data_IF_803602260000
#
_entry.id   IF_803602260000
#
_cell.length_a   1.000
_cell.length_b   1.000
_cell.length_c   1.000
_cell.angle_alpha   90.00
_cell.angle_beta   90.00
_cell.angle_gamma   90.00
#
_symmetry.space_group_name_H-M   'P 1'
#
loop_
_entity.id
_entity.type
_entity.pdbx_description
1 polymer ?
#
# COMPACT_ATOMS: atom_id res chain seq x y z
N UNK A 1 29.28 59.80 90.33
CA UNK A 1 28.48 59.34 88.99
C UNK A 1 28.14 60.40 88.32
N UNK A 2 28.87 60.34 87.12
CA UNK A 2 28.39 61.30 85.63
C UNK A 2 27.67 59.94 85.06
N UNK A 3 26.54 60.60 84.31
CA UNK A 3 25.43 59.87 83.37
C UNK A 3 26.05 59.55 82.27
N UNK A 4 26.21 58.41 82.14
CA UNK A 4 26.90 57.33 80.44
C UNK A 4 25.20 58.23 79.72
N UNK A 5 25.56 58.93 79.18
CA UNK A 5 24.92 59.64 77.88
C UNK A 5 25.12 58.34 76.61
N UNK A 6 23.96 57.71 76.41
CA UNK A 6 23.99 56.62 75.42
C UNK A 6 23.80 56.84 74.09
N UNK A 7 24.76 56.56 73.23
CA UNK A 7 24.79 57.17 72.02
C UNK A 7 24.01 56.51 71.19
N UNK A 8 22.82 56.61 70.81
CA UNK A 8 22.06 56.23 70.00
C UNK A 8 22.44 56.62 68.46
N UNK A 9 22.35 55.03 68.00
CA UNK A 9 23.19 54.69 67.10
C UNK A 9 21.88 55.49 65.43
N UNK A 10 22.09 55.87 64.68
CA UNK A 10 21.48 56.34 63.45
C UNK A 10 21.52 55.92 62.05
N UNK A 11 20.31 55.35 61.85
CA UNK A 11 20.30 55.02 59.89
C UNK A 11 20.73 55.93 58.89
N UNK A 12 21.93 55.45 58.08
CA UNK A 12 22.99 56.56 57.35
C UNK A 12 21.83 56.89 56.39
N UNK A 13 20.12 56.24 55.76
CA UNK A 13 19.87 56.59 55.05
C UNK A 13 18.50 57.71 54.94
N UNK A 14 17.84 57.25 56.54
CA UNK A 14 17.08 58.20 57.01
C UNK A 14 16.96 58.92 58.61
N UNK A 15 17.95 58.53 58.74
CA UNK A 15 18.35 59.34 60.41
C UNK A 15 17.63 58.91 61.83
N UNK A 16 16.72 57.60 61.21
CA UNK A 16 16.14 57.35 62.51
C UNK A 16 16.89 56.09 63.39
N UNK A 17 16.10 56.39 64.72
CA UNK A 17 16.72 55.99 65.91
C UNK A 17 17.04 53.89 65.65
N UNK A 18 18.03 53.61 65.62
CA UNK A 18 18.80 52.18 65.27
C UNK A 18 18.19 51.52 67.01
N UNK A 19 17.37 50.86 67.21
CA UNK A 19 17.42 49.97 69.01
C UNK A 19 18.72 49.45 68.86
N UNK A 20 19.22 49.29 70.28
CA UNK A 20 20.46 48.97 70.71
C UNK A 20 21.01 47.42 70.26
N UNK A 21 21.92 47.39 70.02
CA UNK A 21 22.81 45.80 69.99
C UNK A 21 24.18 46.19 69.86
N UNK A 22 24.60 45.59 71.08
CA UNK A 22 26.66 45.93 70.80
C UNK A 22 27.26 44.92 70.33
N UNK A 23 27.44 45.33 68.94
CA UNK A 23 28.43 43.99 67.93
C UNK A 23 28.37 44.92 66.75
N UNK A 24 28.86 46.37 66.92
CA UNK A 24 30.08 47.04 65.61
C UNK A 24 30.90 46.28 65.48
N UNK A 25 31.39 45.86 64.59
CA UNK A 25 32.39 45.25 63.13
C UNK A 25 31.94 45.27 62.10
N UNK A 26 30.68 46.06 61.38
CA UNK A 26 30.31 46.25 60.32
C UNK A 26 29.96 47.48 59.66
N UNK A 27 30.58 48.57 58.51
CA UNK A 27 30.10 49.27 58.22
C UNK A 27 28.59 50.21 57.85
N UNK A 28 27.55 48.96 57.67
CA UNK A 28 26.21 48.81 57.11
C UNK A 28 25.69 49.07 58.43
N UNK A 29 25.07 50.25 58.65
CA UNK A 29 23.56 50.27 59.64
C UNK A 29 22.73 51.20 59.34
N UNK A 30 22.22 50.70 58.07
CA UNK A 30 20.66 51.40 57.50
C UNK A 30 19.42 50.68 58.62
N UNK A 31 18.61 51.19 58.62
CA UNK A 31 17.48 50.77 59.47
C UNK A 31 16.61 49.48 58.54
N UNK A 32 16.03 49.01 58.98
CA UNK A 32 15.27 48.25 58.50
C UNK A 32 14.17 48.72 57.33
N UNK A 33 13.64 49.63 57.57
CA UNK A 33 12.93 50.10 56.23
C UNK A 33 13.44 51.18 55.46
N UNK A 34 14.81 51.45 55.40
CA UNK A 34 15.82 51.58 54.54
C UNK A 34 16.83 50.46 53.77
N UNK A 35 16.48 48.96 54.20
CA UNK A 35 16.43 48.14 53.44
C UNK A 35 16.08 48.05 52.26
N UNK A 36 16.29 48.16 51.08
CA UNK A 36 15.45 48.33 49.69
C UNK A 36 16.00 46.18 49.06
N UNK A 37 16.65 45.30 50.04
CA UNK A 37 16.61 44.70 49.48
C UNK A 37 15.48 43.47 49.25
N UNK A 38 15.38 42.82 48.19
CA UNK A 38 14.54 41.40 48.31
C UNK A 38 14.25 40.89 49.24
N UNK A 39 12.67 40.60 49.65
CA UNK A 39 12.37 39.06 50.39
C UNK A 39 12.47 37.96 49.56
N UNK A 40 13.03 36.88 50.16
CA UNK A 40 13.22 35.61 49.52
C UNK A 40 11.86 34.62 49.89
N UNK A 41 11.19 34.80 48.39
CA UNK A 41 10.30 33.96 47.96
C UNK A 41 9.69 32.96 48.63
N UNK A 42 10.21 32.08 49.44
CA UNK A 42 9.98 30.66 50.13
C UNK A 42 10.88 30.72 51.55
N UNK A 43 11.28 31.26 52.01
CA UNK A 43 11.60 31.71 53.62
C UNK A 43 11.61 33.05 54.43
N UNK A 44 10.82 34.64 53.25
CA UNK A 44 10.74 35.37 54.31
C UNK A 44 11.93 36.29 54.24
N UNK A 45 12.97 35.76 54.15
CA UNK A 45 14.37 36.50 54.97
C UNK A 45 14.91 37.47 53.70
N UNK A 46 15.72 38.36 53.79
CA UNK A 46 16.25 39.64 52.93
C UNK A 46 17.57 38.62 52.16
N UNK A 47 17.52 38.89 50.77
CA UNK A 47 18.39 38.58 49.58
C UNK A 47 19.44 39.33 49.62
N UNK A 48 20.19 38.86 49.66
CA UNK A 48 21.47 39.51 49.26
C UNK A 48 22.12 38.64 47.53
N UNK A 49 22.05 37.53 47.48
CA UNK A 49 22.46 37.04 46.02
C UNK A 49 20.62 36.31 45.70
N UNK A 50 20.83 37.33 44.83
CA UNK A 50 19.30 36.77 43.93
C UNK A 50 19.31 35.88 42.61
N UNK A 51 18.57 35.10 42.62
CA UNK A 51 18.23 33.82 41.93
C UNK A 51 16.69 34.35 41.49
N UNK A 52 16.41 34.35 40.68
CA UNK A 52 14.90 34.68 39.90
C UNK A 52 14.34 33.86 39.90
N UNK A 53 13.28 33.91 39.87
CA UNK A 53 11.76 32.99 39.56
C UNK A 53 11.00 33.33 38.48
N UNK A 54 10.41 32.06 38.00
CA UNK A 54 9.66 32.09 36.57
C UNK A 54 7.81 32.79 36.94
N UNK A 55 7.77 32.90 38.52
CA UNK A 55 6.71 34.00 39.09
C UNK A 55 6.69 35.18 39.53
N UNK A 56 8.31 35.72 38.24
CA UNK A 56 9.04 37.10 38.72
C UNK A 56 9.42 37.62 40.01
N UNK A 57 9.61 36.58 41.06
CA UNK A 57 10.00 36.86 42.36
C UNK A 57 11.58 36.08 42.44
N UNK A 58 12.11 36.49 43.43
CA UNK A 58 13.29 35.96 44.17
C UNK A 58 13.99 35.04 45.54
N UNK A 59 14.64 34.05 44.97
CA UNK A 59 15.08 33.24 46.18
C UNK A 59 16.66 33.89 46.45
N UNK A 60 16.52 33.52 47.74
CA UNK A 60 18.13 33.32 48.40
C UNK A 60 19.34 31.88 48.00
N UNK A 61 20.22 31.76 48.01
CA UNK A 61 21.09 31.11 47.29
C UNK A 61 20.84 29.47 48.41
N UNK A 62 20.49 29.76 49.34
CA UNK A 62 19.66 28.27 50.05
C UNK A 62 18.43 28.08 50.08
N UNK A 63 18.04 28.91 49.78
CA UNK A 63 16.37 28.25 49.04
C UNK A 63 16.55 27.93 47.75
N UNK A 64 17.04 28.43 46.84
CA UNK A 64 17.43 28.56 45.50
C UNK A 64 18.10 26.55 45.06
N UNK A 65 18.58 26.01 46.18
CA UNK A 65 18.97 24.29 46.39
C UNK A 65 17.95 23.35 46.00
N UNK A 66 16.91 23.81 46.64
CA UNK A 66 15.52 22.98 46.57
C UNK A 66 14.44 23.21 45.21
N UNK A 67 15.22 23.89 44.29
CA UNK A 67 14.28 24.34 43.37
C UNK A 67 14.85 23.89 42.15
N UNK A 68 14.19 23.10 41.14
CA UNK A 68 14.66 23.09 39.63
C UNK A 68 15.10 24.85 38.96
N UNK A 69 16.83 24.35 38.00
CA UNK A 69 16.62 25.49 37.28
C UNK A 69 16.02 24.90 36.21
N UNK A 70 15.18 26.16 35.44
CA UNK A 70 14.74 25.67 34.08
C UNK A 70 16.32 26.47 33.28
N UNK A 71 16.33 25.17 32.38
CA UNK A 71 17.28 25.11 31.25
C UNK A 71 17.00 25.99 30.02
N UNK A 72 16.60 26.63 30.23
CA UNK A 72 15.26 27.41 29.16
C UNK A 72 16.29 29.01 29.57
N UNK A 73 14.97 29.21 30.15
CA UNK A 73 15.35 30.66 31.00
C UNK A 73 16.32 30.77 32.24
N UNK A 74 16.84 29.63 32.62
CA UNK A 74 17.47 30.16 33.64
C UNK A 74 17.04 30.13 35.07
N UNK A 75 15.97 30.64 35.23
CA UNK A 75 15.09 30.92 36.67
C UNK A 75 14.79 29.67 37.11
N UNK A 76 14.16 29.84 38.68
CA UNK A 76 13.93 28.78 39.53
C UNK A 76 12.63 28.17 39.40
N UNK A 77 12.32 27.25 39.22
CA UNK A 77 10.73 26.72 39.71
C UNK A 77 10.39 25.08 40.32
N UNK A 78 9.24 25.35 40.87
CA UNK A 78 8.69 24.11 41.71
C UNK A 78 8.12 23.25 40.86
N UNK A 79 7.54 23.64 39.78
CA UNK A 79 6.83 22.91 38.95
C UNK A 79 7.89 22.91 37.23
N UNK A 80 8.31 21.76 37.06
CA UNK A 80 8.51 21.69 35.42
C UNK A 80 8.92 20.10 35.13
N UNK A 81 8.78 20.20 33.81
CA UNK A 81 9.44 18.73 33.68
C UNK A 81 10.38 18.34 32.80
N UNK A 82 10.75 16.94 33.15
CA UNK A 82 12.00 16.63 32.59
C UNK A 82 12.24 16.86 31.00
N UNK A 83 13.22 16.87 30.18
CA UNK A 83 13.78 16.91 29.17
C UNK A 83 14.99 15.64 28.45
N UNK A 84 15.00 15.57 27.51
CA UNK A 84 16.20 14.36 27.07
C UNK A 84 16.81 14.57 27.48
N UNK A 85 17.85 15.70 28.07
CA UNK A 85 19.35 16.12 28.57
C UNK A 85 19.39 15.81 30.19
N UNK A 86 17.70 15.26 30.66
CA UNK A 86 18.22 15.41 32.08
C UNK A 86 17.73 16.16 33.00
N UNK A 87 17.33 17.79 32.17
CA UNK A 87 17.19 18.50 32.91
C UNK A 87 15.46 19.14 33.26
N UNK A 88 15.57 19.93 33.73
CA UNK A 88 14.28 20.67 33.65
C UNK A 88 13.99 22.00 32.88
N UNK A 89 12.51 22.38 32.60
CA UNK A 89 11.97 23.12 31.77
C UNK A 89 10.73 23.21 32.46
N UNK A 90 10.86 24.66 32.71
CA UNK A 90 9.08 24.86 33.42
C UNK A 90 8.25 25.01 32.92
N UNK A 91 6.99 24.91 32.72
CA UNK A 91 5.67 25.14 32.10
C UNK A 91 5.33 26.27 30.94
N UNK A 92 5.94 27.30 31.28
CA UNK A 92 6.03 28.09 30.04
C UNK A 92 7.06 28.09 29.20
N UNK A 93 8.11 27.81 29.19
CA UNK A 93 8.79 27.14 28.48
C UNK A 93 8.73 25.69 27.85
N UNK A 94 7.81 24.86 28.56
CA UNK A 94 7.81 24.06 27.58
C UNK A 94 6.67 24.16 26.53
N UNK A 95 5.60 24.98 26.85
CA UNK A 95 4.64 25.18 26.06
C UNK A 95 4.71 26.22 24.88
N UNK A 96 6.66 26.77 24.96
CA UNK A 96 6.47 27.52 23.84
C UNK A 96 7.84 27.48 23.58
N UNK A 97 8.75 26.47 23.89
CA UNK A 97 9.77 26.19 22.94
C UNK A 97 10.13 24.89 23.13
N UNK A 98 9.51 23.29 23.88
CA UNK A 98 9.39 22.10 24.07
C UNK A 98 8.31 21.40 23.39
N UNK A 99 8.85 20.15 22.63
CA UNK A 99 7.18 18.98 22.52
C UNK A 99 7.63 17.90 22.93
N UNK A 100 6.94 17.51 23.51
CA UNK A 100 6.78 15.96 24.19
C UNK A 100 6.92 15.10 22.86
N UNK A 101 8.24 14.08 23.17
CA UNK A 101 8.44 13.00 22.52
C UNK A 101 7.56 11.70 22.54
N UNK A 102 6.61 11.27 21.58
CA UNK A 102 5.96 10.30 21.50
C UNK A 102 6.43 8.98 22.18
N UNK A 103 7.57 8.28 21.99
CA UNK A 103 8.19 7.38 22.75
C UNK A 103 8.54 7.38 23.90
N UNK A 104 9.42 8.33 24.72
CA UNK A 104 9.59 8.45 25.90
C UNK A 104 9.33 9.27 26.36
N UNK A 105 7.93 10.33 25.85
CA UNK A 105 7.22 11.08 26.91
C UNK A 105 8.10 12.29 27.59
N UNK A 106 9.74 12.61 27.47
CA UNK A 106 9.93 13.49 27.74
C UNK A 106 10.20 14.92 26.60
N UNK A 107 10.47 16.00 27.08
CA UNK A 107 10.30 17.30 26.79
C UNK A 107 11.78 17.06 25.51
N UNK A 108 11.70 17.38 24.51
CA UNK A 108 13.01 17.65 23.25
C UNK A 108 12.48 19.70 22.34
N UNK A 109 13.57 20.42 22.09
CA UNK A 109 13.31 21.22 21.25
C UNK A 109 13.38 21.16 19.90
N UNK A 110 13.69 19.50 19.53
CA UNK A 110 13.83 19.15 18.07
C UNK A 110 13.39 17.52 18.23
N UNK A 111 12.03 17.57 17.66
CA UNK A 111 11.60 16.24 16.94
C UNK A 111 11.96 16.05 15.52
N UNK A 112 11.84 15.03 15.51
CA UNK A 112 11.25 14.36 13.60
C UNK A 112 10.37 13.41 13.56
N UNK A 113 9.38 13.90 12.44
CA UNK A 113 7.88 13.34 12.10
C UNK A 113 8.56 12.02 12.35
N UNK A 114 7.81 11.04 12.13
CA UNK A 114 7.78 9.56 11.85
C UNK A 114 6.60 9.47 10.69
N UNK A 115 7.07 8.65 9.78
CA UNK A 115 5.39 8.74 8.84
C UNK A 115 3.99 8.24 9.20
N UNK A 116 4.22 7.35 10.31
CA UNK A 116 2.94 7.11 10.96
C UNK A 116 1.94 8.41 11.96
N UNK A 117 3.00 9.27 11.69
CA UNK A 117 2.54 10.88 11.78
C UNK A 117 3.26 10.97 13.63
N UNK A 118 3.88 10.25 14.01
CA UNK A 118 4.32 10.67 15.19
C UNK A 118 5.64 11.34 15.46
N UNK A 119 6.27 12.09 16.24
CA UNK A 119 7.18 12.66 16.68
C UNK A 119 8.04 12.61 17.54
N UNK A 120 9.25 12.22 16.93
CA UNK A 120 10.48 11.77 18.23
C UNK A 120 11.82 12.20 18.39
N UNK A 121 12.29 12.63 19.29
CA UNK A 121 13.21 12.86 19.73
C UNK A 121 14.72 12.21 19.68
N UNK A 122 15.87 12.88 19.21
CA UNK A 122 16.66 12.74 18.89
C UNK A 122 17.68 10.67 19.24
N UNK A 123 17.14 10.58 20.52
CA UNK A 123 17.71 9.32 20.81
C UNK A 123 16.67 8.60 20.49
N UNK A 124 15.10 8.59 20.63
CA UNK A 124 14.18 7.21 19.96
C UNK A 124 14.46 7.01 18.56
N UNK A 125 14.72 8.19 17.70
CA UNK A 125 15.23 7.79 16.31
C UNK A 125 16.03 6.90 15.91
N UNK A 126 17.11 6.12 17.01
CA UNK A 126 17.52 5.16 16.81
C UNK A 126 16.73 3.41 16.87
N UNK A 127 15.31 3.75 16.58
CA UNK A 127 14.57 2.83 17.16
C UNK A 127 13.70 2.70 15.70
N UNK A 128 13.94 4.00 14.73
CA UNK A 128 13.62 3.78 13.35
C UNK A 128 14.71 3.86 12.22
N UNK A 129 14.12 3.64 10.90
CA UNK A 129 14.70 3.64 9.80
C UNK A 129 14.71 4.89 9.37
N UNK A 130 15.73 5.51 8.06
CA UNK A 130 15.55 7.23 7.53
C UNK A 130 14.78 6.71 6.61
N UNK A 131 13.96 7.37 5.47
CA UNK A 131 13.37 6.71 4.19
C UNK A 131 14.85 7.09 3.23
N UNK A 132 14.98 6.54 2.17
CA UNK A 132 15.86 6.46 1.41
C UNK A 132 15.73 7.83 0.17
N UNK A 133 14.14 8.17 0.48
CA UNK A 133 14.31 8.98 -0.68
C UNK A 133 13.63 10.41 -0.04
N UNK A 134 13.55 10.11 1.11
CA UNK A 134 13.24 11.34 2.11
C UNK A 134 13.71 11.57 3.73
N UNK A 135 13.82 12.53 4.40
CA UNK A 135 14.19 12.64 5.63
C UNK A 135 13.61 12.30 6.58
N UNK A 136 11.98 11.39 6.51
CA UNK A 136 11.48 10.93 7.48
C UNK A 136 11.66 10.14 7.91
N UNK A 137 11.36 9.74 9.39
CA UNK A 137 11.67 8.18 10.10
C UNK A 137 10.36 7.78 9.50
N UNK A 138 11.17 6.06 9.29
CA UNK A 138 9.78 4.94 8.93
C UNK A 138 9.84 4.00 9.53
N UNK A 139 8.68 3.24 10.37
CA UNK A 139 8.00 2.10 11.31
C UNK A 139 9.37 0.97 10.94
N UNK A 140 9.36 0.39 10.18
CA UNK A 140 9.65 -0.89 9.59
C UNK A 140 10.57 -0.79 8.10
N UNK A 141 10.21 -0.24 7.38
CA UNK A 141 10.70 0.07 6.09
C UNK A 141 11.46 0.93 5.30
N UNK A 142 12.21 1.00 4.30
CA UNK A 142 13.15 1.67 3.51
C UNK A 142 12.65 2.78 2.97
N UNK A 143 11.25 3.18 2.84
CA UNK A 143 10.73 3.71 2.32
C UNK A 143 9.42 4.26 3.13
N UNK A 144 9.21 5.72 3.57
CA UNK A 144 8.28 6.28 4.24
C UNK A 144 6.75 6.10 3.46
N UNK A 145 5.47 6.18 3.85
CA UNK A 145 4.11 6.07 3.00
C UNK A 145 4.13 6.78 2.11
N UNK A 146 4.21 7.70 1.93
CA UNK A 146 4.29 9.13 0.76
C UNK A 146 5.23 8.84 -0.24
N UNK A 147 6.36 8.60 -0.02
CA UNK A 147 7.67 8.30 -0.93
C UNK A 147 7.24 6.78 -1.72
N UNK A 148 6.80 5.93 -1.04
CA UNK A 148 6.40 4.61 -1.52
C UNK A 148 4.89 4.67 -2.45
N UNK A 149 4.23 5.85 -2.23
CA UNK A 149 3.04 5.79 -3.00
C UNK A 149 3.24 6.86 -4.50
N UNK A 150 4.14 7.70 -4.21
CA UNK A 150 4.78 8.24 -5.39
C UNK A 150 5.67 7.90 -6.32
N UNK A 151 6.08 6.86 -6.05
CA UNK A 151 6.55 5.88 -6.80
C UNK A 151 5.65 4.79 -7.69
N UNK A 152 5.50 5.89 -8.75
CA UNK A 152 4.83 5.16 -10.12
C UNK A 152 6.04 3.86 -10.21
N UNK A 153 5.09 3.04 -9.90
CA UNK A 153 5.90 1.42 -10.63
C UNK A 153 6.33 2.03 -12.19
N UNK A 154 7.36 2.25 -12.40
CA UNK A 154 7.63 2.27 -13.56
C UNK A 154 7.51 1.19 -14.84
N UNK A 155 7.08 -0.11 -14.26
CA UNK A 155 6.93 -1.33 -15.12
C UNK A 155 5.41 -1.36 -15.12
N UNK A 156 4.55 -0.81 -14.43
CA UNK A 156 3.13 -0.65 -15.00
C UNK A 156 2.66 0.53 -15.15
N UNK A 157 2.12 0.57 -16.86
CA UNK A 157 1.30 1.39 -17.51
C UNK A 157 0.21 1.61 -16.93
N UNK A 158 -0.37 2.15 -17.71
CA UNK A 158 -1.95 3.36 -17.30
C UNK A 158 -2.96 2.22 -18.05
N UNK A 159 -3.85 2.34 -17.52
CA UNK A 159 -4.88 0.92 -18.18
C UNK A 159 -5.14 1.14 -19.64
N UNK A 160 -4.68 2.59 -20.14
CA UNK A 160 -5.25 2.69 -21.63
C UNK A 160 -3.93 1.93 -22.65
N UNK A 161 -3.17 1.89 -21.92
CA UNK A 161 -1.52 1.10 -22.27
C UNK A 161 -1.58 0.12 -23.14
N UNK A 162 -1.61 0.31 -25.08
CA UNK A 162 -2.07 -0.93 -26.21
C UNK A 162 -0.52 -0.41 -27.22
N UNK A 163 0.48 -0.95 -26.93
CA UNK A 163 1.64 -0.77 -27.94
C UNK A 163 0.99 -1.85 -28.76
N UNK A 164 1.46 -1.98 -30.29
CA UNK A 164 1.55 -2.43 -31.00
C UNK A 164 1.70 -4.16 -31.27
N UNK A 165 1.25 -4.98 -32.18
CA UNK A 165 1.28 -6.47 -31.38
C UNK A 165 2.28 -7.41 -31.58
N UNK A 166 3.17 -8.00 -31.19
CA UNK A 166 4.01 -8.68 -31.97
C UNK A 166 4.06 -10.07 -31.73
N UNK A 167 3.48 -10.96 -33.10
CA UNK A 167 3.21 -12.30 -32.74
C UNK A 167 4.12 -13.53 -32.53
N UNK A 168 3.84 -14.45 -31.64
CA UNK A 168 4.80 -15.37 -31.12
C UNK A 168 4.14 -16.47 -31.62
N UNK A 169 5.12 -17.43 -32.02
CA UNK A 169 4.76 -18.51 -32.91
C UNK A 169 3.62 -18.96 -34.10
N UNK A 170 2.98 -20.01 -34.14
CA UNK A 170 2.43 -20.22 -35.45
C UNK A 170 0.90 -19.63 -35.78
N UNK A 171 0.55 -19.03 -36.57
CA UNK A 171 -1.02 -18.52 -36.43
C UNK A 171 -1.47 -19.65 -37.25
N UNK A 172 -2.94 -19.22 -37.80
CA UNK A 172 -4.21 -18.48 -37.39
C UNK A 172 -4.06 -18.12 -36.08
N UNK A 173 -4.33 -18.61 -35.42
CA UNK A 173 -5.19 -18.76 -33.96
C UNK A 173 -3.77 -18.27 -33.06
N UNK A 174 -3.80 -17.44 -32.73
CA UNK A 174 -3.60 -16.51 -31.98
C UNK A 174 -4.30 -16.13 -30.13
N UNK A 175 -3.77 -16.76 -29.10
CA UNK A 175 -4.31 -16.21 -27.88
C UNK A 175 -3.29 -15.09 -27.14
N UNK A 176 -3.93 -13.75 -27.21
CA UNK A 176 -3.25 -13.14 -25.83
C UNK A 176 -3.85 -12.89 -24.44
N UNK A 177 -3.05 -13.58 -23.54
CA UNK A 177 -3.25 -13.43 -22.40
C UNK A 177 -3.36 -12.06 -21.06
N UNK A 178 -4.31 -11.60 -20.79
CA UNK A 178 -4.48 -11.07 -19.84
C UNK A 178 -5.09 -11.68 -18.69
N UNK A 179 -3.74 -11.63 -17.55
CA UNK A 179 -4.00 -12.18 -16.02
C UNK A 179 -3.97 -11.24 -15.03
N UNK A 180 -5.00 -10.66 -14.21
CA UNK A 180 -4.98 -10.01 -13.38
C UNK A 180 -4.81 -10.22 -11.98
N UNK A 181 -4.08 -9.89 -11.32
CA UNK A 181 -3.36 -10.59 -9.89
C UNK A 181 -3.49 -9.09 -8.88
N UNK A 182 -3.62 -9.41 -7.57
CA UNK A 182 -3.76 -8.19 -6.43
C UNK A 182 -2.14 -8.84 -5.77
N UNK A 183 -1.75 -8.23 -4.91
CA UNK A 183 -0.80 -7.59 -4.16
C UNK A 183 -1.11 -6.50 -3.17
N UNK A 184 -0.49 -7.25 -1.80
CA UNK A 184 -0.32 -5.92 -0.63
C UNK A 184 0.93 -4.94 -1.06
N UNK A 185 0.48 -4.08 -0.53
CA UNK A 185 1.02 -2.46 -1.33
C UNK A 185 2.59 -2.76 -1.00
N UNK A 186 2.63 -3.21 0.04
CA UNK A 186 4.27 -3.22 0.62
C UNK A 186 4.89 -4.25 -0.87
N UNK A 187 4.34 -5.30 -1.34
CA UNK A 187 4.96 -6.08 -2.30
C UNK A 187 4.21 -5.78 -3.81
N UNK A 188 3.43 -4.88 -4.10
CA UNK A 188 3.69 -4.51 -5.22
C UNK A 188 4.79 -4.18 -6.09
N UNK A 189 5.44 -3.38 -5.65
CA UNK A 189 6.62 -2.91 -6.52
C UNK A 189 7.74 -4.09 -6.78
N UNK A 190 8.13 -5.18 -5.99
CA UNK A 190 8.39 -6.42 -6.04
C UNK A 190 8.27 -7.38 -7.18
N UNK A 191 6.63 -7.75 -6.73
CA UNK A 191 5.68 -8.10 -7.96
C UNK A 191 6.10 -7.66 -9.30
N UNK A 192 5.87 -6.80 -9.80
CA UNK A 192 6.08 -6.01 -10.86
C UNK A 192 7.17 -6.05 -11.32
N UNK A 193 8.29 -5.61 -10.70
CA UNK A 193 9.59 -6.06 -10.66
C UNK A 193 9.80 -7.51 -11.36
N UNK A 194 9.31 -8.79 -10.67
CA UNK A 194 9.61 -10.34 -11.15
C UNK A 194 9.09 -10.33 -12.53
N UNK A 195 7.76 -9.35 -12.40
CA UNK A 195 6.84 -9.96 -13.63
C UNK A 195 7.10 -9.32 -14.64
N UNK A 196 7.74 -8.06 -14.88
CA UNK A 196 8.37 -7.08 -15.85
C UNK A 196 9.86 -8.10 -16.12
N UNK A 197 10.88 -8.71 -15.59
CA UNK A 197 12.03 -8.94 -15.58
C UNK A 197 11.60 -10.85 -16.50
N UNK A 198 10.82 -10.89 -16.22
CA UNK A 198 10.49 -12.63 -16.64
C UNK A 198 9.74 -12.34 -17.90
N UNK A 199 8.75 -11.19 -18.11
CA UNK A 199 8.22 -11.14 -19.24
C UNK A 199 9.00 -10.42 -20.41
N UNK A 200 10.33 -9.72 -20.33
CA UNK A 200 10.88 -9.14 -21.31
C UNK A 200 10.27 -8.38 -22.12
N UNK A 201 10.39 -8.55 -23.94
CA UNK A 201 9.07 -8.00 -24.91
C UNK A 201 8.20 -8.96 -25.07
N UNK A 202 8.04 -9.68 -24.26
CA UNK A 202 6.59 -10.97 -24.44
C UNK A 202 5.48 -10.23 -24.08
N UNK A 203 5.64 -9.10 -23.04
CA UNK A 203 4.23 -8.59 -22.56
C UNK A 203 4.41 -7.12 -21.59
N UNK A 204 3.55 -6.73 -21.15
CA UNK A 204 3.96 -5.84 -20.39
C UNK A 204 2.44 -5.65 -19.30
N UNK A 205 2.86 -4.84 -18.43
CA UNK A 205 2.00 -4.62 -16.88
C UNK A 205 1.35 -3.18 -16.92
N UNK A 206 -0.04 -3.80 -17.00
CA UNK A 206 -1.20 -2.19 -16.64
C UNK A 206 -1.96 -2.37 -15.83
N UNK A 207 -2.49 -1.29 -15.03
CA UNK A 207 -3.56 -0.94 -14.31
C UNK A 207 -4.59 -1.32 -15.16
N UNK A 208 -5.69 -2.30 -13.56
CA UNK A 208 -6.95 -2.39 -14.54
C UNK A 208 -7.73 -1.88 -13.53
N UNK A 209 -8.78 -1.26 -13.73
CA UNK A 209 -9.73 -0.49 -12.01
C UNK A 209 -10.75 -2.03 -11.72
N UNK A 210 -10.89 -3.18 -12.54
CA UNK A 210 -11.22 -4.49 -11.87
C UNK A 210 -10.69 -4.84 -10.65
N UNK A 211 -9.16 -4.19 -10.42
CA UNK A 211 -8.73 -5.33 -9.16
C UNK A 211 -8.21 -4.20 -8.05
N UNK A 212 -9.10 -2.91 -7.76
CA UNK A 212 -9.32 -2.12 -6.89
C UNK A 212 -8.37 -1.61 -6.10
N UNK A 213 -8.89 -0.79 -5.15
CA UNK A 213 -7.99 0.20 -4.08
C UNK A 213 -7.35 -0.86 -3.50
N UNK A 214 -6.93 -2.22 -3.64
CA UNK A 214 -5.94 -3.18 -2.48
C UNK A 214 -4.99 -2.75 -3.28
N UNK A 215 -4.91 -2.83 -4.47
CA UNK A 215 -3.40 -2.91 -5.20
C UNK A 215 -3.65 -4.20 -6.13
N UNK A 216 -1.94 -4.12 -7.34
CA UNK A 216 -1.85 -5.28 -7.97
C UNK A 216 -1.66 -4.63 -9.04
N UNK A 217 -1.70 -5.55 -10.28
CA UNK A 217 -1.53 -5.10 -11.70
C UNK A 217 -2.00 -6.50 -13.10
N UNK A 218 -2.54 -5.84 -14.13
CA UNK A 218 -2.52 -6.86 -14.91
C UNK A 218 -1.51 -7.12 -15.63
N UNK A 219 -1.08 -8.01 -16.14
CA UNK A 219 -0.04 -8.93 -17.09
C UNK A 219 -0.71 -9.24 -18.07
N UNK A 220 -0.02 -8.75 -19.56
CA UNK A 220 -1.19 -8.55 -20.43
C UNK A 220 0.16 -9.10 -21.40
N UNK A 221 0.18 -10.28 -21.97
CA UNK A 221 1.00 -10.70 -23.42
C UNK A 221 0.57 -10.18 -24.77
N UNK A 222 1.18 -10.08 -25.31
CA UNK A 222 1.70 -10.14 -26.71
C UNK A 222 0.78 -11.51 -27.32
N UNK A 223 0.27 -11.52 -28.42
CA UNK A 223 -0.20 -12.70 -29.01
C UNK A 223 0.56 -13.98 -29.53
N UNK A 224 0.15 -15.46 -28.78
CA UNK A 224 1.01 -16.14 -28.89
C UNK A 224 0.53 -17.52 -29.69
N UNK A 225 1.05 -18.26 -30.62
CA UNK A 225 -0.08 -19.42 -30.44
C UNK A 225 0.37 -20.42 -29.58
N UNK A 226 -0.89 -21.70 -29.39
CA UNK A 226 -0.75 -22.26 -27.96
C UNK A 226 0.21 -22.64 -27.57
N UNK A 227 0.73 -23.59 -28.29
CA UNK A 227 2.13 -24.45 -28.56
C UNK A 227 3.59 -23.32 -27.87
N UNK A 228 3.14 -22.25 -28.63
CA UNK A 228 4.36 -21.16 -27.82
C UNK A 228 3.89 -20.54 -26.45
N UNK A 229 3.09 -20.25 -26.33
CA UNK A 229 2.84 -20.09 -25.18
C UNK A 229 2.77 -20.92 -23.93
N UNK A 230 2.63 -22.60 -24.35
CA UNK A 230 3.08 -23.91 -23.43
C UNK A 230 4.45 -23.80 -23.12
N UNK A 231 5.36 -23.69 -24.14
CA UNK A 231 6.44 -24.07 -24.30
C UNK A 231 7.27 -22.92 -23.27
N UNK A 232 7.25 -21.66 -23.55
CA UNK A 232 8.05 -20.19 -24.12
C UNK A 232 7.24 -19.31 -22.88
N UNK A 233 6.00 -19.20 -22.58
CA UNK A 233 5.73 -18.19 -21.58
C UNK A 233 6.40 -18.94 -20.22
N UNK A 234 6.58 -17.77 -19.35
CA UNK A 234 7.54 -17.77 -18.32
C UNK A 234 7.10 -18.62 -17.02
N UNK A 235 6.65 -19.83 -17.32
CA UNK A 235 5.52 -20.30 -15.87
C UNK A 235 5.90 -20.19 -14.48
N UNK A 236 7.47 -19.99 -14.60
CA UNK A 236 8.01 -20.00 -13.23
C UNK A 236 7.78 -18.70 -12.16
N UNK A 237 7.56 -17.61 -13.03
CA UNK A 237 6.87 -16.15 -12.62
C UNK A 237 5.99 -16.26 -11.85
N UNK A 238 5.18 -17.08 -12.11
CA UNK A 238 3.97 -16.92 -11.22
C UNK A 238 3.57 -17.73 -9.79
N UNK A 239 4.97 -19.20 -9.80
CA UNK A 239 5.41 -18.99 -8.52
C UNK A 239 6.13 -18.29 -7.34
N UNK A 240 6.73 -17.33 -8.14
CA UNK A 240 7.73 -16.54 -7.68
C UNK A 240 6.88 -15.54 -7.20
N UNK A 241 5.65 -14.79 -8.27
CA UNK A 241 4.90 -14.12 -7.57
C UNK A 241 4.03 -14.02 -6.47
N UNK A 242 3.85 -15.29 -6.27
CA UNK A 242 3.47 -16.24 -5.04
C UNK A 242 4.06 -16.09 -3.82
N UNK A 243 5.29 -16.59 -3.86
CA UNK A 243 5.97 -16.52 -2.67
C UNK A 243 5.98 -15.08 -2.39
N UNK A 244 6.44 -14.11 -3.54
CA UNK A 244 6.52 -12.42 -3.04
C UNK A 244 5.25 -12.38 -2.32
N UNK A 245 4.46 -12.44 -2.28
CA UNK A 245 3.09 -12.35 -1.66
C UNK A 245 1.96 -11.85 -2.54
N UNK A 246 2.12 -11.95 -3.56
CA UNK A 246 0.81 -11.63 -4.42
C UNK A 246 -0.38 -12.57 -4.31
N UNK A 247 -1.30 -12.91 -4.76
CA UNK A 247 -2.61 -13.33 -4.27
C UNK A 247 -3.72 -13.07 -5.31
N UNK A 248 -4.89 -13.98 -4.91
CA UNK A 248 -5.85 -14.32 -6.40
C UNK A 248 -7.14 -13.78 -5.55
N UNK A 249 -8.38 -13.44 -5.59
CA UNK A 249 -9.53 -13.66 -5.03
C UNK A 249 -10.79 -13.71 -6.15
N UNK A 250 -11.74 -13.69 -5.60
CA UNK A 250 -12.89 -13.62 -6.66
C UNK A 250 -13.79 -12.89 -7.78
N UNK A 251 -12.40 -11.22 -7.36
CA UNK A 251 -12.75 -10.00 -7.98
C UNK A 251 -11.82 -9.44 -9.36
N UNK A 252 -10.90 -10.94 -9.42
CA UNK A 252 -9.67 -10.70 -10.60
C UNK A 252 -9.99 -12.06 -11.16
N UNK A 253 -9.69 -11.97 -12.73
CA UNK A 253 -9.80 -12.75 -13.72
C UNK A 253 -8.90 -12.97 -14.75
N UNK A 254 -8.74 -14.02 -15.45
CA UNK A 254 -8.12 -14.26 -16.70
C UNK A 254 -9.43 -14.14 -18.24
N UNK A 255 -8.84 -12.86 -18.77
CA UNK A 255 -9.03 -12.56 -20.03
C UNK A 255 -8.20 -13.21 -21.07
N UNK A 256 -8.69 -14.28 -22.13
CA UNK A 256 -8.51 -15.23 -23.68
C UNK A 256 -8.60 -13.90 -24.61
N UNK A 257 -8.17 -12.97 -24.96
CA UNK A 257 -8.31 -13.14 -26.33
C UNK A 257 -7.64 -13.82 -27.50
N UNK A 258 -8.66 -14.54 -28.38
CA UNK A 258 -8.29 -15.26 -29.49
C UNK A 258 -8.93 -14.29 -31.01
N UNK A 259 -7.69 -14.51 -31.76
CA UNK A 259 -7.84 -13.80 -33.20
C UNK A 259 -8.78 -14.17 -34.16
N UNK A 260 -9.43 -13.31 -34.46
CA UNK A 260 -10.51 -13.58 -35.20
C UNK A 260 -9.83 -14.20 -37.03
N UNK A 261 -8.92 -14.00 -37.19
CA UNK A 261 -8.38 -14.68 -38.14
C UNK A 261 -8.32 -16.39 -37.88
N UNK A 262 -8.21 -16.33 -36.97
CA UNK A 262 -7.86 -17.96 -36.79
C UNK A 262 -9.08 -18.85 -36.79
N UNK A 263 -10.67 -17.76 -37.12
CA UNK A 263 -11.64 -18.72 -37.58
C UNK A 263 -11.86 -19.02 -39.44
N UNK A 264 -11.86 -20.04 -39.58
CA UNK A 264 -12.15 -19.99 -41.33
C UNK A 264 -13.55 -19.70 -41.97
N UNK A 265 -14.33 -18.76 -41.00
CA UNK A 265 -15.62 -18.61 -41.24
C UNK A 265 -16.56 -18.00 -41.02
N UNK A 266 -17.80 -17.48 -40.80
CA UNK A 266 -18.56 -16.76 -39.60
C UNK A 266 -19.51 -18.36 -39.22
N UNK A 267 -19.95 -19.56 -39.97
CA UNK A 267 -20.38 -20.61 -39.76
C UNK A 267 -19.24 -21.68 -38.56
N UNK A 268 -18.09 -21.22 -38.49
CA UNK A 268 -16.98 -21.50 -37.63
C UNK A 268 -17.07 -20.75 -36.07
N UNK A 269 -17.73 -19.68 -36.55
CA UNK A 269 -17.43 -18.58 -35.14
C UNK A 269 -19.11 -19.05 -34.41
N UNK A 270 -19.83 -19.11 -35.11
CA UNK A 270 -21.10 -19.69 -34.94
C UNK A 270 -20.87 -20.99 -34.14
N UNK A 271 -20.47 -22.07 -34.76
CA UNK A 271 -20.27 -23.27 -34.29
C UNK A 271 -19.24 -23.14 -32.42
N UNK A 272 -18.15 -22.33 -32.78
CA UNK A 272 -17.18 -22.07 -31.54
C UNK A 272 -18.32 -21.57 -30.71
N UNK A 273 -19.09 -20.44 -30.59
CA UNK A 273 -19.79 -19.76 -29.50
C UNK A 273 -20.90 -20.07 -29.03
N UNK A 274 -21.51 -21.28 -30.13
CA UNK A 274 -22.76 -22.31 -29.83
C UNK A 274 -22.50 -23.16 -28.58
N UNK A 275 -21.20 -23.83 -29.05
CA UNK A 275 -20.97 -24.73 -28.48
C UNK A 275 -20.11 -24.50 -26.80
N UNK A 276 -20.02 -23.20 -26.77
CA UNK A 276 -19.17 -22.23 -25.67
C UNK A 276 -20.78 -22.01 -24.30
N UNK A 277 -21.62 -21.47 -25.33
CA UNK A 277 -22.85 -21.22 -24.47
C UNK A 277 -24.31 -22.19 -24.32
N UNK A 278 -24.01 -23.29 -25.14
CA UNK A 278 -24.57 -24.86 -24.54
C UNK A 278 -24.01 -25.52 -23.46
N UNK A 279 -22.63 -25.24 -23.61
CA UNK A 279 -21.69 -26.04 -22.20
C UNK A 279 -21.59 -25.01 -21.32
N UNK A 280 -22.03 -24.07 -20.86
CA UNK A 280 -22.16 -22.74 -19.72
C UNK A 280 -21.76 -23.64 -18.17
N UNK A 281 -22.21 -24.65 -17.95
CA UNK A 281 -22.27 -24.90 -16.88
C UNK A 281 -20.62 -26.02 -16.95
N UNK A 282 -20.28 -26.41 -17.52
CA UNK A 282 -19.05 -27.38 -17.51
C UNK A 282 -17.90 -26.26 -17.85
N UNK A 283 -18.22 -24.71 -19.17
CA UNK A 283 -17.29 -23.74 -19.27
C UNK A 283 -17.21 -22.80 -17.64
N UNK A 284 -18.20 -22.56 -16.59
CA UNK A 284 -18.15 -22.02 -15.38
C UNK A 284 -17.47 -22.81 -14.82
N UNK A 285 -17.74 -24.60 -14.46
CA UNK A 285 -16.97 -24.98 -13.58
C UNK A 285 -15.64 -25.00 -14.02
N UNK A 286 -15.25 -25.10 -15.07
CA UNK A 286 -13.90 -25.34 -15.74
C UNK A 286 -13.15 -23.92 -15.25
N UNK A 287 -13.94 -22.90 -15.08
CA UNK A 287 -13.29 -20.97 -14.91
C UNK A 287 -12.81 -21.16 -14.01
N UNK A 288 -13.73 -21.92 -12.75
CA UNK A 288 -13.55 -22.14 -11.29
C UNK A 288 -14.41 -20.50 -10.86
N UNK A 289 -15.06 -20.13 -11.34
CA UNK A 289 -16.26 -18.71 -11.47
C UNK A 289 -17.28 -18.86 -11.86
N UNK A 290 -18.30 -17.94 -11.68
CA UNK A 290 -19.80 -17.25 -12.46
C UNK A 290 -19.60 -16.18 -11.73
N UNK A 291 -19.64 -14.65 -13.20
CA UNK A 291 -19.86 -13.58 -12.70
C UNK A 291 -21.30 -13.23 -13.74
N UNK A 292 -22.07 -12.71 -13.41
CA UNK A 292 -23.13 -12.07 -13.80
C UNK A 292 -23.10 -10.45 -14.20
N UNK A 293 -21.80 -9.86 -13.70
CA UNK A 293 -21.79 -8.14 -13.89
C UNK A 293 -20.58 -8.44 -14.70
N UNK A 294 -19.61 -9.04 -15.21
CA UNK A 294 -18.21 -8.64 -15.94
C UNK A 294 -18.11 -9.75 -16.78
N UNK A 295 -19.07 -11.31 -16.51
CA UNK A 295 -18.98 -12.47 -17.55
C UNK A 295 -19.53 -13.04 -17.99
N UNK A 296 -21.51 -12.48 -18.31
CA UNK A 296 -22.24 -13.06 -17.98
C UNK A 296 -22.45 -14.13 -19.42
N UNK A 297 -23.83 -14.81 -19.49
CA UNK A 297 -23.89 -15.47 -20.38
C UNK A 297 -25.45 -15.33 -20.05
N UNK A 298 -25.74 -14.50 -20.98
CA UNK A 298 -27.22 -13.64 -20.94
C UNK A 298 -28.15 -14.62 -22.26
N UNK A 299 -29.36 -14.72 -21.97
CA UNK A 299 -30.29 -15.05 -22.91
C UNK A 299 -30.04 -14.43 -24.45
N UNK A 300 -30.21 -13.12 -24.44
CA UNK A 300 -29.72 -12.38 -25.39
C UNK A 300 -28.79 -12.29 -26.09
N UNK A 301 -27.45 -12.46 -25.51
CA UNK A 301 -26.48 -13.23 -25.94
C UNK A 301 -26.34 -14.48 -26.95
N UNK A 302 -27.06 -15.28 -26.30
CA UNK A 302 -26.92 -16.54 -27.08
C UNK A 302 -27.84 -16.40 -28.04
N UNK A 303 -28.97 -15.58 -28.28
CA UNK A 303 -29.82 -15.70 -29.41
C UNK A 303 -29.10 -14.66 -30.21
N UNK A 304 -28.27 -13.89 -29.90
CA UNK A 304 -27.51 -13.32 -30.60
C UNK A 304 -26.57 -13.70 -31.78
N UNK A 305 -25.76 -14.84 -31.05
CA UNK A 305 -24.47 -15.66 -31.46
C UNK A 305 -24.93 -15.19 -33.26
N UNK A 306 -26.01 -15.60 -33.73
CA UNK A 306 -25.55 -15.54 -35.39
C UNK A 306 -25.40 -14.24 -35.91
N UNK A 307 -25.52 -13.50 -35.54
CA UNK A 307 -24.88 -11.72 -35.46
C UNK A 307 -23.96 -11.86 -35.29
N UNK A 308 -23.57 -11.83 -34.38
CA UNK A 308 -21.83 -11.57 -34.01
C UNK A 308 -20.72 -12.62 -34.79
N UNK A 309 -21.39 -13.92 -35.03
CA UNK A 309 -20.53 -14.97 -36.21
C UNK A 309 -20.62 -13.92 -37.59
N UNK A 310 -21.46 -12.80 -37.73
CA UNK A 310 -21.25 -11.80 -39.49
C UNK A 310 -20.56 -11.12 -38.87
N UNK A 311 -20.25 -10.28 -37.54
CA UNK A 311 -19.38 -8.97 -37.51
C UNK A 311 -20.27 -8.37 -36.36
N UNK A 312 -21.35 -8.39 -36.55
CA UNK A 312 -21.70 -7.39 -35.66
C UNK A 312 -21.70 -7.43 -33.81
N UNK A 313 -21.20 -6.28 -33.64
CA UNK A 313 -20.36 -5.39 -32.43
C UNK A 313 -21.27 -4.81 -31.69
N UNK A 314 -22.82 -4.39 -31.59
CA UNK A 314 -22.85 -3.12 -31.02
C UNK A 314 -24.07 -3.93 -30.42
N UNK A 315 -25.14 -3.38 -29.29
CA UNK A 315 -25.94 -3.56 -28.51
C UNK A 315 -25.64 -4.16 -26.82
N UNK A 316 -24.95 -5.03 -26.52
CA UNK A 316 -24.83 -6.34 -26.10
C UNK A 316 -24.28 -5.56 -24.45
N UNK A 317 -22.98 -4.83 -24.90
CA UNK A 317 -22.19 -4.50 -23.76
C UNK A 317 -20.74 -4.93 -24.06
N UNK A 318 -20.00 -5.07 -23.61
CA UNK A 318 -18.84 -5.88 -23.01
C UNK A 318 -18.62 -6.95 -21.91
N UNK A 319 -19.89 -6.63 -21.06
CA UNK A 319 -19.46 -7.47 -19.80
C UNK A 319 -19.77 -8.64 -20.04
N UNK A 320 -20.04 -9.90 -21.43
CA UNK A 320 -20.41 -11.27 -21.52
C UNK A 320 -19.10 -12.09 -21.06
N UNK A 321 -19.78 -13.29 -21.37
CA UNK A 321 -18.47 -14.55 -20.99
C UNK A 321 -17.39 -14.15 -22.15
N UNK A 322 -18.39 -14.01 -23.74
CA UNK A 322 -17.44 -13.90 -24.95
C UNK A 322 -17.93 -12.11 -25.29
N UNK A 323 -16.85 -11.48 -25.26
CA UNK A 323 -17.40 -10.05 -25.58
C UNK A 323 -15.93 -10.21 -27.12
N UNK A 324 -17.28 -9.25 -27.94
CA UNK A 324 -17.28 -9.28 -28.98
C UNK A 324 -16.58 -7.86 -30.11
N UNK A 325 -16.53 -7.37 -29.20
CA UNK A 325 -16.11 -5.33 -29.15
C UNK A 325 -14.52 -5.36 -29.79
N UNK A 326 -14.10 -6.22 -29.38
CA UNK A 326 -12.31 -6.33 -29.62
C UNK A 326 -12.50 -6.39 -31.13
N UNK A 327 -11.87 -5.60 -31.98
CA UNK A 327 -11.65 -5.30 -33.41
C UNK A 327 -10.70 -6.54 -34.56
N UNK A 328 -10.00 -7.31 -33.42
CA UNK A 328 -9.28 -8.20 -34.16
C UNK A 328 -9.52 -9.56 -33.28
N UNK A 329 -10.17 -9.31 -32.25
CA UNK A 329 -10.20 -10.80 -31.36
C UNK A 329 -11.76 -10.70 -30.58
N UNK A 330 -11.69 -12.31 -30.38
CA UNK A 330 -13.03 -12.32 -29.01
C UNK A 330 -12.06 -12.53 -27.94
N UNK A 331 -13.03 -11.65 -27.15
CA UNK A 331 -11.95 -11.85 -25.82
C UNK A 331 -12.82 -12.94 -24.63
N UNK A 332 -12.45 -13.79 -23.83
CA UNK A 332 -13.28 -14.70 -23.12
C UNK A 332 -13.05 -14.28 -22.17
N UNK A 333 -13.82 -14.27 -21.26
CA UNK A 333 -13.84 -13.16 -19.75
C UNK A 333 -14.33 -13.99 -18.22
N UNK A 334 -14.21 -15.30 -19.00
CA UNK A 334 -14.90 -16.15 -17.99
C UNK A 334 -13.92 -16.65 -16.44
N UNK A 335 -12.78 -16.99 -17.15
CA UNK A 335 -11.74 -17.75 -16.30
C UNK A 335 -11.81 -16.99 -14.83
N UNK A 336 -12.00 -17.41 -13.36
CA UNK A 336 -10.91 -17.05 -12.34
C UNK A 336 -9.67 -16.92 -12.74
N UNK A 337 -9.28 -15.44 -12.17
CA UNK A 337 -7.44 -15.55 -11.88
C UNK A 337 -6.62 -16.56 -11.06
N UNK A 338 -5.60 -17.08 -11.27
CA UNK A 338 -4.65 -17.44 -10.89
C UNK A 338 -3.13 -17.48 -10.77
N UNK A 339 -2.86 -18.07 -9.94
CA UNK A 339 -0.88 -18.00 -9.74
C UNK A 339 -0.54 -19.19 -9.78
N UNK A 340 -1.71 -20.43 -10.09
CA UNK A 340 -1.35 -21.53 -10.64
C UNK A 340 -0.98 -22.21 -11.91
N UNK A 341 0.17 -22.71 -12.11
CA UNK A 341 0.28 -22.96 -13.39
C UNK A 341 -0.40 -23.64 -14.33
N UNK A 342 -0.89 -24.67 -13.74
CA UNK A 342 -2.26 -25.62 -14.48
C UNK A 342 -3.15 -24.91 -14.85
N UNK A 343 -3.61 -24.25 -13.92
CA UNK A 343 -5.22 -23.25 -14.02
C UNK A 343 -4.80 -22.05 -14.95
N UNK A 344 -3.72 -21.75 -15.31
CA UNK A 344 -3.53 -20.74 -16.46
C UNK A 344 -3.38 -21.28 -17.98
N UNK A 345 -2.79 -22.33 -17.79
CA UNK A 345 -2.38 -23.48 -19.24
C UNK A 345 -3.75 -24.18 -19.33
N UNK A 346 -4.82 -24.14 -18.35
CA UNK A 346 -5.93 -24.89 -18.90
C UNK A 346 -6.76 -24.03 -19.83
N UNK A 347 -6.86 -22.96 -19.04
CA UNK A 347 -7.85 -21.10 -19.78
C UNK A 347 -7.08 -21.54 -20.97
N UNK A 348 -5.78 -21.28 -21.45
CA UNK A 348 -5.32 -21.11 -22.49
C UNK A 348 -5.58 -21.86 -23.33
N UNK A 349 -5.59 -23.49 -22.92
CA UNK A 349 -5.46 -24.78 -23.87
C UNK A 349 -7.17 -25.24 -24.02
N UNK A 350 -8.02 -24.49 -23.22
CA UNK A 350 -9.53 -24.69 -23.18
C UNK A 350 -10.32 -23.60 -24.55
N UNK A 351 -9.31 -22.47 -24.62
CA UNK A 351 -9.61 -21.56 -26.07
C UNK A 351 -9.00 -22.06 -27.51
N UNK A 352 -8.02 -22.70 -27.39
CA UNK A 352 -7.69 -22.89 -28.72
C UNK A 352 -8.00 -24.60 -29.22
N UNK A 353 -8.38 -25.32 -27.71
CA UNK A 353 -8.71 -26.75 -28.14
C UNK A 353 -10.50 -26.35 -28.33
N UNK A 354 -11.11 -25.53 -27.91
CA UNK A 354 -12.58 -25.34 -28.38
C UNK A 354 -12.60 -24.64 -30.10
N UNK A 355 -11.93 -24.04 -30.23
CA UNK A 355 -11.30 -23.61 -31.52
C UNK A 355 -11.41 -24.53 -32.72
N UNK A 356 -9.77 -25.21 -32.42
CA UNK A 356 -9.92 -26.28 -32.98
C UNK A 356 -10.72 -27.40 -33.20
N UNK A 357 -11.44 -27.75 -32.26
CA UNK A 357 -12.68 -28.81 -32.19
C UNK A 357 -13.64 -27.69 -33.03
N UNK A 358 -14.57 -27.45 -32.89
CA UNK A 358 -15.48 -26.71 -33.70
C UNK A 358 -15.24 -26.59 -35.07
N UNK A 359 -13.72 -26.27 -35.44
CA UNK A 359 -12.88 -26.39 -37.02
C UNK A 359 -14.04 -26.91 -37.98
N UNK A 360 -13.97 -28.23 -37.67
CA UNK A 360 -14.44 -29.09 -38.81
C UNK A 360 -15.54 -29.91 -38.42
N UNK A 361 -16.13 -29.06 -37.06
CA UNK A 361 -17.41 -29.79 -36.84
C UNK A 361 -18.63 -29.56 -38.11
N UNK A 362 -18.88 -30.79 -38.85
CA UNK A 362 -20.13 -30.36 -40.05
C UNK A 362 -21.58 -30.14 -39.24
N UNK A 363 -22.84 -30.36 -39.37
CA UNK A 363 -23.93 -30.50 -39.12
C UNK A 363 -24.52 -31.61 -38.93
N UNK A 364 -23.84 -32.55 -39.71
CA UNK A 364 -24.18 -34.13 -39.47
C UNK A 364 -23.45 -34.46 -37.89
N UNK A 365 -22.43 -34.24 -37.61
CA UNK A 365 -21.85 -34.25 -36.54
C UNK A 365 -22.49 -33.75 -35.53
N UNK A 366 -23.11 -32.24 -35.46
CA UNK A 366 -23.91 -31.75 -34.52
C UNK A 366 -25.17 -32.52 -34.17
N UNK A 367 -25.79 -32.72 -35.55
CA UNK A 367 -27.46 -33.50 -34.94
C UNK A 367 -27.23 -34.71 -34.89
N UNK A 368 -26.15 -35.82 -35.04
CA UNK A 368 -26.63 -36.96 -35.18
C UNK A 368 -25.34 -37.74 -34.27
N UNK A 369 -24.05 -36.95 -33.84
CA UNK A 369 -22.76 -37.20 -33.01
C UNK A 369 -22.61 -36.91 -31.93
N UNK A 370 -23.70 -35.78 -32.32
CA UNK A 370 -23.86 -34.78 -30.70
C UNK A 370 -22.45 -33.69 -30.38
N UNK A 371 -21.96 -33.38 -31.33
CA UNK A 371 -20.87 -32.85 -31.63
C UNK A 371 -20.83 -31.12 -30.60
N UNK A 372 -22.44 -31.17 -30.15
CA UNK A 372 -22.15 -29.84 -29.27
C UNK A 372 -21.83 -30.34 -27.58
N UNK A 373 -22.17 -31.19 -27.52
CA UNK A 373 -22.32 -31.85 -26.08
C UNK A 373 -20.28 -32.06 -25.39
N UNK A 374 -20.45 -31.53 -24.17
CA UNK A 374 -19.62 -31.49 -23.73
C UNK A 374 -18.59 -32.97 -23.65
N UNK A 375 -19.28 -33.86 -23.58
CA UNK A 375 -18.97 -35.50 -23.12
C UNK A 375 -18.03 -35.53 -24.57
N UNK A 376 -18.56 -34.97 -25.41
CA UNK A 376 -18.14 -35.43 -27.34
C UNK A 376 -16.31 -34.59 -27.52
N UNK A 377 -16.53 -33.45 -26.73
CA UNK A 377 -15.35 -32.50 -26.34
C UNK A 377 -14.40 -33.01 -25.78
N UNK A 378 -14.91 -33.62 -24.48
CA UNK A 378 -13.42 -34.32 -23.56
C UNK A 378 -13.00 -35.82 -24.40
N UNK A 379 -13.57 -36.36 -25.11
CA UNK A 379 -13.60 -37.34 -25.46
C UNK A 379 -12.42 -36.58 -26.77
N UNK A 380 -12.42 -36.19 -27.52
CA UNK A 380 -11.56 -35.61 -28.29
C UNK A 380 -10.48 -34.83 -27.95
N UNK A 381 -10.84 -34.13 -26.76
CA UNK A 381 -9.38 -33.33 -26.14
C UNK A 381 -9.03 -34.70 -25.61
N UNK A 382 -9.15 -35.94 -25.00
CA UNK A 382 -8.33 -37.05 -25.01
C UNK A 382 -7.45 -37.03 -25.63
N UNK A 383 -8.26 -37.33 -27.06
CA UNK A 383 -7.15 -37.64 -28.07
C UNK A 383 -6.17 -37.04 -28.95
N UNK A 384 -5.96 -35.88 -28.14
CA UNK A 384 -5.19 -34.75 -28.35
C UNK A 384 -4.20 -33.83 -27.51
N UNK A 385 -3.35 -35.18 -27.09
CA UNK A 385 -2.19 -34.93 -25.99
C UNK A 385 -1.59 -33.49 -25.84
N UNK A 386 -1.72 -32.35 -27.21
CA UNK A 386 -1.27 -30.98 -26.76
C UNK A 386 -1.95 -30.56 -25.58
N UNK A 387 -3.56 -30.44 -25.57
CA UNK A 387 -4.35 -30.13 -24.92
C UNK A 387 -4.12 -30.79 -23.30
N UNK A 388 -3.32 -31.25 -22.88
CA UNK A 388 -2.94 -32.35 -21.29
C UNK A 388 -3.30 -31.35 -20.51
N UNK A 389 -3.04 -29.75 -20.32
CA UNK A 389 -3.39 -29.19 -18.97
C UNK A 389 -5.18 -28.96 -19.03
N UNK A 390 -5.14 -29.36 -19.93
CA UNK A 390 -6.58 -29.03 -20.11
C UNK A 390 -7.43 -30.35 -19.52
N UNK A 391 -7.38 -31.38 -19.86
CA UNK A 391 -8.01 -32.65 -19.80
C UNK A 391 -7.45 -32.64 -18.10
N UNK A 392 -6.08 -32.46 -17.50
CA UNK A 392 -5.87 -32.47 -16.11
C UNK A 392 -6.61 -31.73 -15.27
N UNK A 393 -6.85 -30.41 -15.77
CA UNK A 393 -7.87 -29.35 -15.21
C UNK A 393 -9.43 -29.94 -15.27
N UNK A 394 -9.89 -30.43 -16.23
CA UNK A 394 -10.66 -30.84 -15.95
C UNK A 394 -11.15 -32.10 -15.46
N UNK A 395 -10.11 -32.85 -14.93
CA UNK A 395 -10.49 -34.14 -14.46
C UNK A 395 -9.92 -33.78 -12.58
N UNK A 396 -9.77 -32.76 -12.26
CA UNK A 396 -9.67 -32.08 -11.06
C UNK A 396 -10.36 -31.50 -10.56
N UNK A 397 -11.20 -30.89 -11.87
CA UNK A 397 -12.63 -30.38 -11.10
C UNK A 397 -13.37 -31.46 -11.28
N UNK A 398 -13.45 -32.53 -11.74
CA UNK A 398 -14.24 -33.76 -11.98
C UNK A 398 -15.80 -33.39 -13.16
N UNK A 399 -14.84 -32.19 -14.02
CA UNK A 399 -15.81 -31.98 -15.02
C UNK A 399 -15.63 -32.84 -16.65
N UNK A 400 -14.39 -33.48 -16.12
CA UNK A 400 -14.14 -34.58 -17.84
C UNK A 400 -14.93 -35.59 -18.02
N UNK A 401 -16.16 -35.99 -17.45
CA UNK A 401 -17.29 -36.26 -18.12
C UNK A 401 -18.72 -36.22 -18.79
#
# INVERSE_FOLDING_TARGET
MPEILDTIALCRACSAPIPDDPLLDDPATECQDCDERPFCQDCDERVNDIHETVDDGVLCTSCARRWSQCEYCERCTTAGEATVSGDIVCDSCHDSHYWRCSDCRLLSRYLRSVDNGEEVCRDCQANYRVCDDCDYLTTSDDYCTSCFRDRRNDHIHDYSYKPDPYFHGHGPVFLGLELEIKTPSRSLQACAEIAADNLGDLGYLKEDGSIGYQGGFEIVTHPMSYEWAIEEFPWKMLRELRIRGAYVDDHVGIHVHVSRKGFDSPAHVYRWMKFFYRNESHAVQLARRRSDDWASFTPETRAGIAKFAKGERFGYGRYQAINVYPEDTFEVRIFASSLHRQQVQAALAFIAASVEYTRTLTSGDVARRRGWEWTVFVTWVRAHPIYLPLLAEMEALACAS
#
